data_IF_966930180753
#
_entry.id   IF_966930180753
#
_cell.length_a   1.000
_cell.length_b   1.000
_cell.length_c   1.000
_cell.angle_alpha   90.00
_cell.angle_beta   90.00
_cell.angle_gamma   90.00
#
_symmetry.space_group_name_H-M   'P 1'
#
loop_
_entity.id
_entity.type
_entity.pdbx_description
1 polymer ?
#
# COMPACT_ATOMS: atom_id res chain seq x y z
N UNK A 1 3.28 -26.76 -8.17
CA UNK A 1 4.66 -26.18 -7.45
C UNK A 1 4.70 -24.76 -6.66
N UNK A 2 5.83 -24.68 -6.02
CA UNK A 2 5.51 -23.75 -5.50
C UNK A 2 6.42 -22.18 -5.95
N UNK A 3 5.98 -21.06 -5.94
CA UNK A 3 6.00 -19.74 -6.65
C UNK A 3 6.40 -18.91 -5.82
N UNK A 4 7.30 -17.52 -5.51
CA UNK A 4 7.65 -16.53 -4.83
C UNK A 4 6.87 -15.83 -4.52
N UNK A 5 6.08 -14.83 -3.49
CA UNK A 5 5.44 -13.36 -3.68
C UNK A 5 6.57 -12.64 -4.05
N UNK A 6 5.64 -11.58 -5.29
CA UNK A 6 6.40 -10.94 -5.59
C UNK A 6 6.47 -9.54 -4.65
N UNK A 7 5.83 -8.98 -3.38
CA UNK A 7 6.00 -8.34 -2.75
C UNK A 7 6.33 -8.51 -1.67
N UNK A 8 6.78 -9.72 -0.85
CA UNK A 8 6.78 -10.19 0.65
C UNK A 8 8.15 -11.45 0.43
N UNK A 9 8.02 -11.81 -1.04
CA UNK A 9 9.43 -12.84 -1.12
C UNK A 9 9.22 -14.10 -0.60
N UNK A 10 7.87 -14.36 0.37
CA UNK A 10 7.46 -15.79 0.79
C UNK A 10 6.92 -16.62 -0.18
N UNK A 11 7.19 -17.98 -0.11
CA UNK A 11 6.89 -19.15 -0.82
C UNK A 11 5.03 -19.02 -0.48
N UNK A 12 4.65 -19.61 -1.59
CA UNK A 12 3.15 -19.72 -2.19
C UNK A 12 2.67 -20.77 -2.97
N UNK A 13 1.37 -21.37 -3.25
CA UNK A 13 1.24 -22.02 -3.77
C UNK A 13 1.31 -21.17 -4.74
N UNK A 14 0.86 -22.07 -6.33
CA UNK A 14 0.73 -21.93 -7.58
C UNK A 14 -0.38 -21.13 -7.99
N UNK A 15 -1.26 -22.22 -7.39
CA UNK A 15 -2.67 -21.84 -7.50
C UNK A 15 -3.53 -20.85 -6.85
N UNK A 16 -2.28 -19.74 -5.93
CA UNK A 16 -3.01 -18.92 -4.94
C UNK A 16 -2.77 -17.70 -5.45
N UNK A 17 -3.48 -16.43 -6.06
CA UNK A 17 -3.29 -15.42 -6.82
C UNK A 17 -2.89 -14.13 -5.49
N UNK A 18 -3.50 -14.66 -4.52
CA UNK A 18 -3.37 -13.81 -3.21
C UNK A 18 -2.58 -14.30 -2.13
N UNK A 19 -1.23 -13.77 -1.99
CA UNK A 19 -0.69 -14.01 -0.78
C UNK A 19 -1.30 -14.21 0.44
N UNK A 20 -1.36 -15.61 1.19
CA UNK A 20 -1.66 -15.48 2.60
C UNK A 20 -0.72 -14.28 3.44
N UNK A 21 0.38 -14.23 3.28
CA UNK A 21 1.30 -13.95 4.33
C UNK A 21 1.19 -12.21 4.35
N UNK A 22 1.14 -11.59 2.93
CA UNK A 22 0.86 -10.06 2.51
C UNK A 22 -0.34 -9.82 2.61
N UNK A 23 -1.22 -10.59 1.90
CA UNK A 23 -2.45 -9.93 1.64
C UNK A 23 -2.63 -9.84 -0.39
N UNK A 24 -1.45 -9.44 -0.39
CA UNK A 24 -1.05 -8.72 -2.13
C UNK A 24 -1.76 -9.61 -2.44
N UNK A 25 -2.31 -9.31 -4.15
CA UNK A 25 -2.62 -10.32 -5.24
C UNK A 25 -1.69 -9.72 -6.04
N UNK A 26 -1.13 -11.20 -6.39
CA UNK A 26 0.31 -11.43 -7.31
C UNK A 26 -0.11 -10.93 -9.08
N UNK A 27 -1.55 -10.31 -9.43
CA UNK A 27 -1.85 -10.25 -10.73
C UNK A 27 -1.45 -8.92 -10.55
N UNK A 28 -1.81 -8.00 -9.49
CA UNK A 28 -2.09 -6.16 -9.68
C UNK A 28 -0.36 -6.05 -9.60
N UNK A 29 0.13 -6.67 -8.59
CA UNK A 29 1.54 -6.57 -8.87
C UNK A 29 2.53 -6.86 -9.79
N UNK A 30 1.86 -7.52 -10.50
CA UNK A 30 2.95 -8.20 -11.99
C UNK A 30 2.29 -6.79 -12.55
N UNK A 31 1.19 -6.50 -12.76
CA UNK A 31 1.01 -5.35 -13.77
C UNK A 31 1.44 -4.20 -13.08
N UNK A 32 1.77 -4.19 -12.06
CA UNK A 32 2.40 -2.32 -11.20
C UNK A 32 3.62 -2.58 -11.94
N UNK A 33 4.44 -3.66 -11.54
CA UNK A 33 5.85 -4.10 -12.12
C UNK A 33 5.52 -3.49 -13.71
N UNK A 34 4.96 -4.06 -14.32
CA UNK A 34 4.93 -3.68 -15.56
C UNK A 34 4.94 -2.02 -16.01
N UNK A 35 3.86 -1.90 -15.30
CA UNK A 35 4.40 -0.59 -15.73
C UNK A 35 5.22 0.26 -15.38
N UNK A 36 5.97 0.73 -14.13
CA UNK A 36 7.00 0.44 -13.75
C UNK A 36 8.23 0.49 -14.86
N UNK A 37 8.60 -0.78 -15.76
CA UNK A 37 9.36 -1.18 -16.51
C UNK A 37 8.92 -0.52 -17.75
N UNK A 38 7.30 0.18 -18.33
CA UNK A 38 7.44 0.63 -19.52
C UNK A 38 7.54 2.28 -18.85
N UNK A 39 7.58 2.78 -17.51
CA UNK A 39 8.30 4.39 -17.31
C UNK A 39 9.24 4.66 -17.15
N UNK A 40 10.26 3.49 -16.84
CA UNK A 40 11.82 3.33 -17.13
C UNK A 40 12.39 3.33 -18.56
N UNK A 41 11.34 3.52 -19.57
CA UNK A 41 11.75 3.47 -20.91
C UNK A 41 12.64 2.00 -21.41
N UNK A 42 12.76 1.00 -20.90
CA UNK A 42 13.73 0.15 -20.76
C UNK A 42 13.13 -1.11 -21.84
N UNK A 43 12.01 -1.42 -21.73
CA UNK A 43 10.91 -2.17 -22.75
C UNK A 43 9.54 -1.77 -23.47
N UNK A 44 9.32 -2.14 -24.71
CA UNK A 44 7.95 -1.98 -25.30
C UNK A 44 7.30 -3.63 -25.06
N UNK A 45 6.16 -3.53 -23.64
CA UNK A 45 5.40 -4.55 -22.97
C UNK A 45 3.92 -4.38 -23.92
N UNK A 46 3.27 -5.64 -24.25
CA UNK A 46 2.00 -5.74 -24.81
C UNK A 46 1.31 -6.18 -23.29
N UNK A 47 0.85 -5.23 -22.95
CA UNK A 47 -0.46 -5.18 -21.92
C UNK A 47 -1.77 -5.91 -22.19
N UNK A 48 -2.43 -6.72 -21.51
CA UNK A 48 -3.52 -7.28 -22.71
C UNK A 48 -4.59 -5.90 -21.94
N UNK A 49 -5.72 -5.76 -23.01
CA UNK A 49 -6.59 -4.59 -23.13
C UNK A 49 -7.41 -3.96 -21.90
N UNK A 50 -7.39 -4.55 -20.99
CA UNK A 50 -8.51 -4.65 -20.20
C UNK A 50 -8.13 -4.94 -18.04
N UNK A 51 -7.64 -3.88 -17.96
CA UNK A 51 -7.28 -4.58 -16.60
C UNK A 51 -7.92 -2.55 -15.74
N UNK A 52 -8.29 -3.20 -14.91
CA UNK A 52 -8.50 -2.03 -14.03
C UNK A 52 -7.27 -0.57 -13.41
N UNK A 53 -6.14 -1.61 -13.62
CA UNK A 53 -5.00 -0.64 -13.29
C UNK A 53 -4.55 0.22 -14.25
N UNK A 54 -4.91 -0.45 -16.02
CA UNK A 54 -4.78 0.84 -17.00
C UNK A 54 -5.36 2.03 -16.93
N UNK A 55 -7.13 1.92 -16.28
CA UNK A 55 -8.32 2.66 -16.53
C UNK A 55 -7.33 4.06 -15.45
N UNK A 56 -6.61 3.65 -13.90
CA UNK A 56 -6.33 4.72 -13.15
C UNK A 56 -4.82 4.86 -13.60
N UNK A 57 -4.45 4.28 -14.27
CA UNK A 57 -3.10 5.46 -15.09
C UNK A 57 -2.81 6.25 -16.31
N UNK A 58 -4.06 5.82 -16.90
CA UNK A 58 -4.60 6.72 -17.77
C UNK A 58 -5.50 7.73 -17.30
N UNK A 59 -5.99 7.90 -16.31
CA UNK A 59 -6.02 8.69 -15.63
C UNK A 59 -5.37 9.85 -14.91
N UNK A 60 -4.07 9.10 -14.34
CA UNK A 60 -3.25 10.29 -14.10
C UNK A 60 -2.60 10.13 -14.77
N UNK A 61 -2.14 9.83 -15.81
CA UNK A 61 -0.83 10.15 -16.40
C UNK A 61 -1.32 10.41 -18.13
N UNK A 62 -2.01 10.94 -19.07
CA UNK A 62 -2.26 10.91 -20.19
C UNK A 62 -1.89 11.24 -21.31
N UNK A 63 0.00 10.97 -20.89
CA UNK A 63 1.00 10.85 -21.98
C UNK A 63 1.25 10.07 -22.39
N UNK A 64 0.93 9.15 -21.52
CA UNK A 64 0.96 7.28 -21.14
C UNK A 64 0.19 6.69 -22.80
N UNK A 65 -0.84 7.33 -22.32
CA UNK A 65 -2.23 6.99 -23.65
C UNK A 65 -1.23 6.78 -24.57
N UNK A 66 -0.68 7.68 -25.41
CA UNK A 66 0.01 8.21 -26.96
C UNK A 66 0.91 7.09 -26.91
N UNK A 67 1.75 6.82 -25.91
CA UNK A 67 2.78 5.71 -26.18
C UNK A 67 2.25 4.42 -26.17
N UNK A 68 1.48 3.88 -25.62
CA UNK A 68 1.07 2.28 -25.90
C UNK A 68 0.18 2.10 -26.83
N UNK A 69 1.05 1.14 -27.82
CA UNK A 69 0.42 0.75 -28.49
C UNK A 69 -0.38 -0.85 -28.27
N UNK A 70 -2.07 -0.30 -28.53
CA UNK A 70 -2.83 -1.83 -28.12
C UNK A 70 -2.52 -2.67 -29.57
N UNK A 71 -1.89 -3.44 -29.44
CA UNK A 71 -1.90 -4.75 -30.62
C UNK A 71 -3.15 -5.35 -30.33
N UNK A 72 -4.12 -5.26 -31.40
CA UNK A 72 -4.58 -6.09 -32.27
C UNK A 72 -3.98 -7.52 -32.27
N UNK A 73 -4.54 -8.41 -31.45
CA UNK A 73 -4.49 -9.34 -31.53
C UNK A 73 -5.08 -10.08 -33.17
N UNK A 74 -4.17 -9.82 -34.15
CA UNK A 74 -4.76 -10.96 -35.17
C UNK A 74 -3.86 -12.14 -35.57
N UNK A 75 -4.50 -13.20 -35.39
CA UNK A 75 -3.96 -14.42 -35.41
C UNK A 75 -2.91 -14.99 -35.24
N UNK A 76 -2.71 -15.77 -34.43
CA UNK A 76 -1.78 -17.02 -33.83
C UNK A 76 -3.00 -18.22 -34.15
N UNK A 77 -2.84 -18.72 -35.28
CA UNK A 77 -3.11 -20.17 -35.85
C UNK A 77 -2.63 -21.71 -35.72
N UNK A 78 -2.93 -22.98 -34.65
CA UNK A 78 -2.64 -23.97 -34.38
C UNK A 78 -1.38 -24.47 -33.96
N UNK A 79 -1.54 -24.78 -32.83
CA UNK A 79 -0.84 -26.02 -32.77
C UNK A 79 -1.54 -26.91 -31.12
N UNK A 80 -2.57 -27.61 -31.21
CA UNK A 80 -2.45 -29.37 -30.47
C UNK A 80 -3.02 -29.58 -29.62
N UNK A 81 -4.31 -29.64 -29.23
CA UNK A 81 -4.67 -30.69 -27.98
C UNK A 81 -4.36 -31.36 -27.47
N UNK A 82 -4.36 -31.39 -26.39
CA UNK A 82 -4.46 -32.62 -25.32
C UNK A 82 -5.65 -33.83 -24.97
N UNK A 83 -6.33 -34.84 -25.01
CA UNK A 83 -7.30 -35.82 -24.82
C UNK A 83 -8.37 -35.28 -24.05
N UNK A 84 -9.61 -35.46 -23.77
CA UNK A 84 -10.80 -35.55 -23.00
C UNK A 84 -10.61 -36.13 -22.06
N UNK A 85 -10.60 -35.62 -20.55
CA UNK A 85 -11.07 -36.43 -19.44
C UNK A 85 -12.33 -36.98 -19.43
N UNK A 86 -12.57 -38.20 -19.53
CA UNK A 86 -13.74 -38.93 -19.69
C UNK A 86 -14.84 -38.60 -18.40
N UNK A 87 -16.04 -38.20 -18.30
CA UNK A 87 -17.25 -37.34 -17.44
C UNK A 87 -17.27 -38.90 -16.83
N UNK A 88 -17.38 -38.20 -15.57
CA UNK A 88 -17.83 -39.53 -14.07
C UNK A 88 -18.85 -38.07 -13.99
N UNK A 89 -20.23 -39.19 -14.20
CA UNK A 89 -21.15 -38.56 -13.57
C UNK A 89 -22.07 -38.73 -12.16
N UNK A 90 -21.20 -37.63 -11.64
CA UNK A 90 -22.10 -37.63 -10.04
C UNK A 90 -23.13 -36.68 -10.30
N UNK A 91 -24.40 -37.14 -9.82
CA UNK A 91 -25.69 -36.45 -9.74
C UNK A 91 -25.63 -35.36 -8.70
N UNK A 92 -25.68 -34.17 -8.99
CA UNK A 92 -26.20 -32.96 -7.95
C UNK A 92 -27.77 -32.81 -8.45
N UNK A 93 -27.85 -33.13 -7.61
CA UNK A 93 -29.55 -32.87 -7.38
C UNK A 93 -30.12 -31.03 -6.96
N UNK A 94 -30.34 -30.46 -8.17
CA UNK A 94 -30.35 -29.36 -8.10
C UNK A 94 -31.86 -29.00 -7.24
N UNK A 95 -31.96 -28.53 -6.26
CA UNK A 95 -33.00 -27.52 -5.77
C UNK A 95 -32.46 -26.32 -4.44
N UNK A 96 -31.15 -26.02 -4.45
CA UNK A 96 -30.66 -24.79 -4.42
C UNK A 96 -30.37 -23.78 -4.79
N UNK A 97 -31.48 -22.96 -5.02
CA UNK A 97 -31.42 -21.42 -5.27
C UNK A 97 -29.97 -20.75 -4.33
N UNK A 98 -28.84 -20.67 -5.26
CA UNK A 98 -27.80 -19.84 -4.42
C UNK A 98 -28.25 -18.43 -4.97
N UNK A 99 -28.38 -17.89 -3.47
CA UNK A 99 -28.23 -16.63 -3.00
C UNK A 99 -27.14 -15.71 -2.81
N UNK A 100 -25.90 -15.29 -3.76
CA UNK A 100 -24.63 -14.80 -3.20
C UNK A 100 -25.39 -13.66 -2.15
N UNK A 101 -24.34 -13.84 -0.94
CA UNK A 101 -24.58 -12.97 0.21
C UNK A 101 -23.76 -11.55 -0.50
N UNK A 102 -24.73 -10.94 -0.14
CA UNK A 102 -23.59 -9.55 -0.58
C UNK A 102 -22.53 -9.41 0.14
N UNK A 103 -21.26 -8.99 0.14
CA UNK A 103 -20.21 -8.72 1.47
C UNK A 103 -20.21 -7.67 2.18
N UNK A 104 -20.04 -7.80 3.47
CA UNK A 104 -20.35 -6.47 4.15
C UNK A 104 -20.32 -5.27 3.79
N UNK A 105 -19.14 -5.30 2.50
CA UNK A 105 -18.72 -3.58 2.58
C UNK A 105 -19.44 -2.80 1.36
N UNK A 106 -20.44 -3.84 1.01
CA UNK A 106 -20.74 -3.33 -0.32
C UNK A 106 -22.45 -2.50 0.32
N UNK A 107 -22.67 -3.05 1.48
CA UNK A 107 -23.67 -2.22 2.32
C UNK A 107 -23.42 -0.65 2.36
N UNK A 108 -24.11 0.11 1.33
CA UNK A 108 -24.05 1.31 1.58
C UNK A 108 -24.69 1.78 3.17
N UNK A 109 -24.07 2.43 3.89
CA UNK A 109 -24.38 2.75 5.43
C UNK A 109 -25.68 3.70 5.18
N UNK A 110 -26.51 3.27 6.30
CA UNK A 110 -27.84 3.77 6.33
C UNK A 110 -27.34 5.07 6.76
N UNK A 111 -28.26 6.34 6.61
CA UNK A 111 -27.65 7.82 7.29
C UNK A 111 -28.25 7.61 8.72
N UNK A 112 -27.34 7.39 9.51
CA UNK A 112 -27.42 7.49 11.22
C UNK A 112 -27.51 9.19 11.19
N UNK A 113 -29.06 8.80 11.96
CA UNK A 113 -29.30 10.76 12.46
C UNK A 113 -28.61 10.47 13.84
N UNK A 114 -27.10 10.87 13.61
CA UNK A 114 -26.56 11.61 15.08
C UNK A 114 -26.68 13.08 14.73
N UNK A 115 -27.30 13.81 15.81
CA UNK A 115 -27.04 15.07 15.83
C UNK A 115 -25.83 15.34 16.22
N UNK A 116 -24.88 15.50 15.39
CA UNK A 116 -23.20 16.15 15.27
C UNK A 116 -23.35 17.41 15.49
N UNK A 117 -23.07 18.03 17.00
CA UNK A 117 -22.40 19.07 16.94
C UNK A 117 -21.61 19.08 16.05
N UNK A 118 -21.87 21.11 15.27
CA UNK A 118 -20.80 21.31 14.20
C UNK A 118 -18.81 21.16 14.75
N UNK A 119 -18.76 20.38 14.62
CA UNK A 119 -17.07 20.80 14.66
C UNK A 119 -16.51 21.72 13.15
N UNK A 120 -15.55 22.73 13.36
CA UNK A 120 -15.45 23.17 12.35
C UNK A 120 -14.34 22.17 11.26
N UNK A 121 -14.53 22.97 9.55
CA UNK A 121 -13.78 21.48 9.11
C UNK A 121 -12.61 21.35 9.42
N UNK A 122 -11.32 21.00 9.52
CA UNK A 122 -9.88 20.81 9.58
C UNK A 122 -9.54 20.86 7.81
N UNK A 123 -9.48 21.59 7.10
CA UNK A 123 -8.84 21.50 5.76
C UNK A 123 -7.52 20.91 5.84
N UNK A 124 -7.27 20.02 5.33
CA UNK A 124 -5.76 18.95 5.32
C UNK A 124 -5.64 19.89 3.92
N UNK A 125 -4.81 21.39 4.59
CA UNK A 125 -4.13 21.79 3.24
C UNK A 125 -2.27 21.26 3.07
N UNK A 126 -2.17 20.64 2.56
CA UNK A 126 -0.72 20.44 2.35
C UNK A 126 -0.20 21.84 2.30
N UNK A 127 0.68 21.82 3.23
CA UNK A 127 1.86 23.04 3.10
C UNK A 127 3.25 23.18 3.98
N UNK A 128 3.99 23.56 3.39
CA UNK A 128 5.21 23.84 3.89
C UNK A 128 6.27 23.20 4.16
N UNK A 129 6.83 22.49 3.99
CA UNK A 129 8.28 22.29 4.15
C UNK A 129 9.00 22.84 5.32
N UNK A 130 9.08 21.76 6.34
CA UNK A 130 9.64 21.80 7.14
C UNK A 130 10.91 22.04 7.24
N UNK A 131 11.41 23.09 7.76
CA UNK A 131 12.51 23.63 8.17
C UNK A 131 13.12 22.25 8.93
N UNK A 132 13.94 21.54 8.46
CA UNK A 132 14.82 20.21 9.27
C UNK A 132 15.25 21.02 10.23
N UNK A 133 14.84 20.71 11.26
CA UNK A 133 15.71 21.21 12.87
C UNK A 133 16.94 20.29 12.63
N UNK A 134 18.01 20.68 12.11
CA UNK A 134 19.24 19.94 12.52
C UNK A 134 19.24 20.07 14.36
N UNK A 135 20.09 18.85 14.69
CA UNK A 135 20.34 18.73 15.96
C UNK A 135 21.42 18.01 16.40
N UNK A 136 21.91 18.83 17.50
CA UNK A 136 23.33 17.83 17.63
C UNK A 136 23.70 16.16 19.09
N UNK A 137 23.34 15.39 18.47
CA UNK A 137 23.62 14.07 19.05
C UNK A 137 24.66 14.68 20.93
N UNK A 138 23.32 13.72 21.59
CA UNK A 138 23.98 14.49 23.25
C UNK A 138 25.12 13.47 23.61
N UNK A 139 25.49 11.95 22.70
CA UNK A 139 26.24 11.21 22.70
C UNK A 139 27.50 10.88 22.13
N UNK A 140 26.96 11.44 20.46
CA UNK A 140 28.51 11.36 19.90
C UNK A 140 28.68 13.31 19.23
N UNK A 141 27.88 13.78 19.49
CA UNK A 141 27.89 15.51 18.89
C UNK A 141 27.13 15.74 17.90
N UNK A 142 27.28 15.03 17.15
CA UNK A 142 27.30 14.78 15.51
C UNK A 142 25.79 15.39 15.24
N UNK A 143 25.79 16.16 14.01
CA UNK A 143 24.56 16.93 13.47
C UNK A 143 23.86 15.52 12.83
N UNK A 144 22.15 15.95 13.68
CA UNK A 144 21.45 14.70 12.93
C UNK A 144 20.33 15.30 12.64
N UNK A 145 19.54 14.98 11.75
CA UNK A 145 17.88 15.50 11.28
C UNK A 145 17.04 14.97 12.29
N UNK A 146 16.15 15.20 12.79
CA UNK A 146 15.04 14.72 13.52
C UNK A 146 14.95 13.55 13.40
N UNK A 147 14.82 12.76 13.43
CA UNK A 147 15.00 11.05 13.06
C UNK A 147 15.08 9.93 14.78
N UNK A 148 14.01 8.96 14.40
CA UNK A 148 13.80 8.32 15.59
C UNK A 148 15.22 8.11 16.43
N UNK A 149 16.30 7.72 15.89
CA UNK A 149 17.87 7.60 16.30
C UNK A 149 18.57 7.83 15.48
N UNK A 150 19.76 7.73 16.61
CA UNK A 150 21.15 8.96 16.02
C UNK A 150 21.83 7.92 14.89
N UNK A 151 21.94 8.60 13.26
CA UNK A 151 22.10 7.71 12.31
C UNK A 151 24.14 7.13 12.28
N UNK A 152 24.75 7.79 13.60
CA UNK A 152 26.20 7.69 13.95
C UNK A 152 26.68 6.76 15.16
N UNK A 153 25.52 7.14 16.05
CA UNK A 153 25.76 6.10 16.84
C UNK A 153 24.44 5.28 18.02
N UNK A 154 23.47 5.40 17.24
CA UNK A 154 22.50 4.49 17.28
C UNK A 154 21.38 5.10 18.33
N UNK A 155 22.00 6.18 18.99
CA UNK A 155 21.04 6.79 20.34
C UNK A 155 19.77 7.15 19.67
N UNK A 156 18.23 6.41 20.68
CA UNK A 156 17.25 7.07 20.65
C UNK A 156 17.47 8.93 20.69
N UNK A 157 16.72 9.66 19.86
CA UNK A 157 16.47 10.90 19.88
C UNK A 157 14.89 10.87 20.75
N UNK A 158 13.95 9.90 20.57
CA UNK A 158 12.70 9.73 21.08
C UNK A 158 12.69 9.31 22.09
N UNK A 159 11.73 9.43 23.05
CA UNK A 159 11.40 8.76 23.76
C UNK A 159 9.80 8.90 24.77
N UNK A 160 9.79 7.92 25.64
CA UNK A 160 7.81 8.19 26.03
C UNK A 160 7.85 8.63 27.10
N UNK A 161 6.20 9.34 26.97
CA UNK A 161 5.68 10.31 27.84
C UNK A 161 5.28 9.16 29.15
N UNK A 162 6.13 9.85 30.50
CA UNK A 162 5.69 8.71 31.93
C UNK A 162 4.56 8.45 31.69
N UNK A 163 3.56 9.82 31.26
CA UNK A 163 1.98 9.92 31.91
C UNK A 163 1.20 9.42 30.65
N UNK A 164 1.20 8.80 29.38
CA UNK A 164 0.42 8.63 28.51
C UNK A 164 1.27 7.70 27.40
N UNK A 165 2.67 7.41 27.48
CA UNK A 165 3.68 6.42 26.51
C UNK A 165 3.46 6.65 25.66
N UNK A 166 2.99 7.91 25.06
CA UNK A 166 3.38 8.71 23.89
C UNK A 166 5.04 8.93 23.31
N UNK A 167 5.32 8.80 22.17
CA UNK A 167 6.47 8.96 21.86
C UNK A 167 6.86 10.55 21.61
N UNK A 168 7.51 10.87 22.60
CA UNK A 168 7.84 12.71 22.20
C UNK A 168 9.24 12.65 21.91
N UNK A 169 9.43 14.17 21.27
CA UNK A 169 10.96 14.35 20.91
C UNK A 169 12.01 14.90 22.16
N UNK A 170 13.06 14.21 22.48
CA UNK A 170 14.43 14.35 23.14
C UNK A 170 14.20 15.80 23.48
N UNK A 171 13.40 16.59 22.34
CA UNK A 171 13.91 18.57 22.92
C UNK A 171 12.51 19.30 23.57
N UNK A 172 11.36 18.78 23.52
CA UNK A 172 10.11 18.96 24.26
C UNK A 172 10.37 18.64 25.57
N UNK A 173 9.76 20.17 25.92
CA UNK A 173 8.96 20.47 27.12
C UNK A 173 8.51 20.06 27.96
N UNK A 174 7.60 19.85 26.91
CA UNK A 174 5.70 19.19 27.22
C UNK A 174 5.33 17.85 26.44
N UNK A 175 4.43 17.24 26.77
CA UNK A 175 4.15 16.07 26.25
C UNK A 175 2.74 16.92 24.74
N UNK A 176 2.48 16.24 23.49
CA UNK A 176 1.94 17.10 22.91
C UNK A 176 0.15 16.56 23.10
N UNK A 177 0.15 15.29 23.36
CA UNK A 177 -0.86 14.56 23.37
C UNK A 177 -1.35 14.96 25.21
N UNK A 178 -1.11 14.93 25.96
CA UNK A 178 -1.23 14.63 27.30
C UNK A 178 -1.16 16.26 28.81
N UNK A 179 -0.29 16.93 27.71
CA UNK A 179 0.02 18.19 28.23
C UNK A 179 1.11 18.15 29.23
N UNK A 180 1.57 16.45 29.54
CA UNK A 180 2.80 16.73 30.75
C UNK A 180 3.79 17.50 30.78
N UNK A 181 4.42 17.92 31.71
CA UNK A 181 6.09 18.37 31.40
C UNK A 181 6.91 17.33 31.61
N UNK A 182 7.36 17.30 30.49
CA UNK A 182 8.80 16.58 30.39
C UNK A 182 10.46 17.15 30.40
N UNK A 183 11.27 16.87 31.10
CA UNK A 183 12.13 17.61 31.08
C UNK A 183 13.29 17.37 30.02
N UNK A 184 13.14 18.22 28.61
CA UNK A 184 13.87 18.06 27.90
C UNK A 184 15.60 17.33 28.06
N UNK A 185 16.13 16.68 26.97
CA UNK A 185 17.60 15.89 27.09
C UNK A 185 18.08 16.52 26.12
N UNK A 186 17.65 17.83 25.38
CA UNK A 186 18.68 18.32 24.93
C UNK A 186 18.51 19.96 25.18
N UNK A 187 19.63 20.00 25.87
CA UNK A 187 19.68 21.70 26.22
C UNK A 187 19.70 22.97 24.32
N UNK A 188 18.64 23.54 23.87
CA UNK A 188 19.12 24.23 22.88
C UNK A 188 19.92 25.16 23.29
N UNK A 189 21.35 25.28 22.61
CA UNK A 189 22.17 26.27 22.97
C UNK A 189 22.22 27.99 22.66
#
# INVERSE_FOLDING_TARGET
>A
MMKECLACWEEIEETEDTCPHCGSNQEDVKDYLALVLLKQGKRKISVPKETPVLDYVFETDPAVKEEISLGVVTDIKDKKSPPEPQASSFGIQSDGTYRPTQPSWLAKPEPVKKEVQEAPPTKIEEKEEDKIKTIKCPNCEKEVKFLGHCKFCGQALLRECPSCKQEISSTAKFCTKCGTKVKPLIKKK
#
